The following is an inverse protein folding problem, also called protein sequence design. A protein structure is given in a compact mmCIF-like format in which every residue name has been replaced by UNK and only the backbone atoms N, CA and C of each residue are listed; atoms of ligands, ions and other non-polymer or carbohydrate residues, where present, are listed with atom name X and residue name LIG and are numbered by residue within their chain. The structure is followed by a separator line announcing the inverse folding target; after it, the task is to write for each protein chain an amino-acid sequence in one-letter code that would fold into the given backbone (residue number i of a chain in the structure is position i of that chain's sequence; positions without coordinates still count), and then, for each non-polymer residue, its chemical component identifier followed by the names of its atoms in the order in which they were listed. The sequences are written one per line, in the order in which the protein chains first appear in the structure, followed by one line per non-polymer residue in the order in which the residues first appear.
data_IF_232359961656
#
_entry.id   IF_232359961656
#
_cell.length_a   1.000
_cell.length_b   1.000
_cell.length_c   1.000
_cell.angle_alpha   90.00
_cell.angle_beta   90.00
_cell.angle_gamma   90.00
#
_symmetry.space_group_name_H-M   'P 1'
#
loop_
_entity.id
_entity.type
_entity.pdbx_description
1 polymer ?
#
# COMPACT_ATOMS: atom_id res chain seq x y z
N UNK A 1 -6.46 -10.44 -11.25
CA UNK A 1 -5.70 -9.23 -11.38
C UNK A 1 -4.24 -9.65 -10.64
N UNK A 2 -2.99 -9.30 -11.01
CA UNK A 2 -1.85 -9.42 -10.32
C UNK A 2 -1.80 -7.81 -10.43
N UNK A 3 -1.34 -7.22 -8.86
CA UNK A 3 -0.92 -6.21 -8.75
C UNK A 3 0.24 -5.43 -9.13
N UNK A 4 1.09 -4.57 -9.57
CA UNK A 4 2.29 -4.60 -9.83
C UNK A 4 3.35 -4.19 -8.17
N UNK A 5 4.13 -4.59 -8.51
CA UNK A 5 4.96 -4.15 -7.58
C UNK A 5 6.01 -2.48 -7.28
N UNK A 6 5.85 -1.93 -6.71
CA UNK A 6 6.62 -0.35 -6.53
C UNK A 6 7.81 -0.80 -6.15
N UNK A 7 8.86 -0.95 -6.77
CA UNK A 7 10.30 -0.74 -6.00
C UNK A 7 11.08 -0.08 -7.36
N UNK A 8 11.86 0.76 -6.24
CA UNK A 8 13.35 1.46 -6.83
C UNK A 8 14.47 1.19 -6.00
N UNK A 9 15.68 1.52 -7.27
CA UNK A 9 16.99 1.55 -5.79
C UNK A 9 16.56 2.60 -5.08
N UNK A 10 17.34 2.73 -3.99
CA UNK A 10 17.54 4.11 -2.72
C UNK A 10 16.51 3.68 -2.04
N UNK A 11 15.27 3.26 -2.04
CA UNK A 11 13.93 3.10 -0.73
C UNK A 11 14.68 2.94 0.57
N UNK A 12 14.23 3.89 1.40
CA UNK A 12 14.64 3.61 3.08
C UNK A 12 13.66 2.66 3.42
N UNK A 13 13.26 2.60 2.77
CA UNK A 13 11.59 1.81 3.60
C UNK A 13 10.43 0.51 2.88
N UNK A 14 10.88 -0.48 2.90
CA UNK A 14 9.70 -1.59 1.81
C UNK A 14 9.09 -1.86 3.04
N UNK A 15 7.33 -1.63 2.04
CA UNK A 15 6.60 -2.49 3.14
C UNK A 15 5.67 -3.81 1.87
N UNK A 16 5.76 -5.07 2.54
CA UNK A 16 5.52 -6.32 1.97
C UNK A 16 4.46 -6.29 2.58
N UNK A 17 3.32 -7.16 2.00
CA UNK A 17 1.83 -7.64 2.34
C UNK A 17 2.09 -9.27 2.35
N UNK A 18 0.86 -9.94 3.07
CA UNK A 18 0.85 -11.18 2.75
C UNK A 18 0.24 -11.62 1.40
N UNK A 19 -0.87 -11.23 1.20
CA UNK A 19 -1.42 -11.06 -0.25
C UNK A 19 -2.65 -10.07 -0.23
N UNK A 20 -2.92 -9.84 -1.83
CA UNK A 20 -3.89 -8.67 -2.05
C UNK A 20 -5.34 -9.39 -1.91
N UNK A 21 -5.76 -8.54 -1.29
CA UNK A 21 -7.14 -9.14 -1.36
C UNK A 21 -8.19 -8.88 -2.50
N UNK A 22 -8.78 -9.19 -2.65
CA UNK A 22 -10.13 -9.34 -3.55
C UNK A 22 -10.24 -7.70 -4.41
N UNK A 23 -10.53 -7.12 -2.96
CA UNK A 23 -10.72 -5.23 -3.26
C UNK A 23 -9.44 -4.90 -4.22
N UNK A 24 -8.97 -5.04 -3.81
CA UNK A 24 -7.43 -4.20 -3.62
C UNK A 24 -6.92 -4.96 -5.51
N UNK A 25 -7.12 -6.06 -5.20
CA UNK A 25 -7.05 -7.02 -7.30
C UNK A 25 -7.71 -6.32 -8.16
N UNK A 26 -9.72 -5.91 -7.60
CA UNK A 26 -10.09 -5.55 -8.76
C UNK A 26 -9.85 -3.87 -8.90
N UNK A 27 -9.36 -3.21 -7.86
CA UNK A 27 -9.14 -1.98 -7.76
C UNK A 27 -8.23 -1.39 -8.24
N UNK A 28 -7.00 -2.38 -8.15
CA UNK A 28 -5.58 -2.18 -9.41
C UNK A 28 -5.25 -1.46 -7.82
N UNK A 29 -5.36 -1.43 -6.63
CA UNK A 29 -4.45 -0.38 -5.70
C UNK A 29 -3.77 -1.30 -4.59
N UNK A 30 -2.59 -1.69 -3.87
CA UNK A 30 -2.37 -1.96 -2.68
C UNK A 30 -3.40 -1.87 -1.58
N UNK A 31 -3.86 -2.04 -0.51
CA UNK A 31 -4.26 -1.70 0.82
C UNK A 31 -6.24 -1.17 0.61
N UNK A 32 -6.61 -1.39 -0.64
CA UNK A 32 -7.69 -0.60 -0.94
C UNK A 32 -9.31 -0.67 -0.03
N UNK A 33 -9.15 -1.76 0.91
CA UNK A 33 -10.27 -2.03 1.90
C UNK A 33 -10.17 -0.91 2.82
N UNK A 34 -11.69 -0.88 2.77
CA UNK A 34 -12.17 0.73 3.89
C UNK A 34 -11.54 0.58 5.43
N UNK A 35 -11.62 -0.87 5.90
CA UNK A 35 -10.80 -1.42 7.14
C UNK A 35 -9.41 -1.25 7.02
N UNK A 36 -8.94 -1.21 6.23
CA UNK A 36 -7.33 -1.43 6.10
C UNK A 36 -6.64 0.03 6.55
N UNK A 37 -6.14 0.14 7.81
CA UNK A 37 -5.08 1.35 8.00
C UNK A 37 -3.81 1.55 7.38
N UNK A 38 -3.33 1.03 6.58
CA UNK A 38 -1.99 1.54 5.91
C UNK A 38 -1.97 2.83 5.32
N UNK A 39 -2.74 3.06 4.43
CA UNK A 39 -2.38 4.69 4.12
C UNK A 39 -2.89 5.51 5.21
N UNK A 40 -3.46 5.24 6.28
CA UNK A 40 -3.96 6.88 7.17
C UNK A 40 -2.76 6.74 8.11
N UNK A 41 -2.46 5.76 8.28
CA UNK A 41 -1.26 5.16 9.57
C UNK A 41 0.08 6.04 8.75
N UNK A 42 0.57 5.60 7.54
CA UNK A 42 1.22 5.91 6.77
C UNK A 42 1.54 7.36 6.45
N UNK A 43 0.38 8.41 6.58
CA UNK A 43 0.07 9.79 6.86
C UNK A 43 0.56 10.54 8.28
N UNK A 44 -0.13 9.33 8.95
CA UNK A 44 -0.37 9.58 10.18
C UNK A 44 1.12 9.80 11.33
N UNK A 45 2.30 9.00 10.57
CA UNK A 45 3.40 8.70 11.01
C UNK A 45 4.15 9.65 10.02
N UNK A 46 4.03 10.36 9.19
CA UNK A 46 4.55 11.38 8.40
C UNK A 46 5.26 11.02 7.59
N UNK A 47 5.62 9.44 6.72
CA UNK A 47 6.24 8.69 5.76
C UNK A 47 5.30 9.18 4.48
N UNK A 48 4.37 10.06 4.53
CA UNK A 48 3.69 10.06 3.03
C UNK A 48 3.58 12.07 3.57
N UNK A 49 3.70 13.24 2.67
CA UNK A 49 2.82 14.35 3.15
C UNK A 49 1.58 14.62 3.36
N UNK A 50 0.89 13.64 2.81
CA UNK A 50 -0.66 13.42 3.31
C UNK A 50 -1.28 12.03 2.50
N UNK A 51 -2.44 12.01 3.20
CA UNK A 51 -3.47 10.92 2.69
C UNK A 51 -3.19 11.07 0.93
#
# INVERSE_FOLDING_TARGET
MMLPDYLAPGLDILFCGTAASSTSARVGHYYARNGNRFWRLLAETGLTPRL
#
